data_IF_551581932375
#
_entry.id   IF_551581932375
#
_cell.length_a   1.000
_cell.length_b   1.000
_cell.length_c   1.000
_cell.angle_alpha   90.00
_cell.angle_beta   90.00
_cell.angle_gamma   90.00
#
_symmetry.space_group_name_H-M   'P 1'
#
loop_
_entity.id
_entity.type
_entity.pdbx_description
1 polymer ?
#
# COMPACT_ATOMS: atom_id res chain seq x y z
N UNK A 1 -7.13 20.40 32.14
CA UNK A 1 -7.65 18.71 33.08
C UNK A 1 -8.92 18.73 32.43
N UNK A 2 -8.93 18.00 31.03
CA UNK A 2 -10.17 17.63 30.75
C UNK A 2 -9.46 16.64 29.50
N UNK A 3 -9.36 15.23 29.69
CA UNK A 3 -9.27 14.35 28.69
C UNK A 3 -10.63 14.22 27.74
N UNK A 4 -10.30 14.30 26.42
CA UNK A 4 -11.55 13.69 25.43
C UNK A 4 -11.43 12.30 24.93
N UNK A 5 -11.52 11.82 25.44
CA UNK A 5 -11.71 10.29 24.43
C UNK A 5 -12.78 10.34 23.70
N UNK A 6 -11.94 10.25 21.90
CA UNK A 6 -12.81 10.32 21.33
C UNK A 6 -13.22 8.76 20.99
N UNK A 7 -14.48 8.41 21.29
CA UNK A 7 -14.93 7.32 21.28
C UNK A 7 -15.07 7.09 19.44
N UNK A 8 -15.17 5.68 19.07
CA UNK A 8 -15.40 5.50 17.69
C UNK A 8 -16.73 5.28 17.68
N UNK A 9 -17.22 6.32 16.38
CA UNK A 9 -18.60 6.31 16.26
C UNK A 9 -18.88 4.77 15.42
N UNK A 10 -19.81 4.00 16.05
CA UNK A 10 -20.30 2.92 16.01
C UNK A 10 -21.74 3.15 15.00
N UNK A 11 -21.25 2.80 13.34
CA UNK A 11 -22.68 2.44 12.77
C UNK A 11 -23.48 0.93 13.01
N UNK A 12 -24.66 1.04 13.54
CA UNK A 12 -25.41 -0.21 13.45
C UNK A 12 -26.32 0.22 12.47
N UNK A 13 -26.42 -1.17 11.74
CA UNK A 13 -27.60 -1.42 10.89
C UNK A 13 -28.74 -1.91 11.42
N UNK A 14 -30.05 -1.75 11.57
CA UNK A 14 -30.94 -2.51 12.37
C UNK A 14 -31.65 -3.22 11.33
N UNK A 15 -31.43 -4.80 11.41
CA UNK A 15 -32.14 -5.85 10.64
C UNK A 15 -33.06 -6.54 11.94
N UNK A 16 -34.55 -6.23 11.46
CA UNK A 16 -35.67 -6.53 12.01
C UNK A 16 -35.96 -8.01 11.87
N UNK A 17 -36.04 -9.02 12.72
CA UNK A 17 -36.39 -10.51 11.64
C UNK A 17 -37.43 -10.71 13.26
N UNK A 18 -39.19 -10.96 12.36
CA UNK A 18 -40.28 -11.50 13.71
C UNK A 18 -39.91 -12.83 13.76
N UNK A 19 -40.03 -13.27 14.83
CA UNK A 19 -40.13 -14.94 15.21
C UNK A 19 -41.06 -14.66 16.52
N UNK A 20 -42.31 -14.80 15.94
CA UNK A 20 -43.62 -15.44 17.43
C UNK A 20 -43.57 -13.73 17.84
N UNK A 21 -44.05 -13.66 19.39
CA UNK A 21 -44.68 -12.61 19.78
C UNK A 21 -43.11 -11.73 20.42
N UNK A 22 -41.91 -11.83 20.18
CA UNK A 22 -41.17 -11.36 20.69
C UNK A 22 -40.24 -11.10 19.97
N UNK A 23 -39.90 -9.72 19.66
CA UNK A 23 -39.29 -9.12 19.11
C UNK A 23 -37.67 -8.80 19.35
N UNK A 24 -36.85 -10.03 18.49
CA UNK A 24 -35.06 -9.36 19.10
C UNK A 24 -34.37 -8.81 17.86
N UNK A 25 -34.47 -8.08 18.57
CA UNK A 25 -32.79 -7.31 18.19
C UNK A 25 -31.68 -7.42 17.78
N UNK A 26 -31.39 -8.33 16.73
CA UNK A 26 -29.98 -8.61 16.65
C UNK A 26 -28.83 -7.52 16.00
N UNK A 27 -28.40 -6.75 17.06
CA UNK A 27 -27.59 -6.07 16.99
C UNK A 27 -25.85 -7.00 15.90
N UNK A 28 -26.23 -6.61 14.74
CA UNK A 28 -24.93 -6.84 14.00
C UNK A 28 -23.95 -6.11 13.90
N UNK A 29 -23.03 -5.72 15.46
CA UNK A 29 -21.73 -5.00 15.35
C UNK A 29 -21.21 -5.80 14.28
N UNK A 30 -20.72 -4.86 13.03
CA UNK A 30 -19.70 -4.82 11.70
C UNK A 30 -18.94 -4.41 12.51
N UNK A 31 -17.99 -4.96 13.63
CA UNK A 31 -16.33 -4.57 13.46
C UNK A 31 -16.10 -4.49 11.67
N UNK A 32 -15.69 -2.91 12.36
CA UNK A 32 -14.79 -2.31 10.83
C UNK A 32 -14.03 -2.98 10.75
N UNK A 33 -13.89 -4.37 9.58
CA UNK A 33 -12.84 -5.08 9.21
C UNK A 33 -12.05 -4.40 8.16
N UNK A 34 -10.39 -3.64 8.60
CA UNK A 34 -9.64 -3.57 7.71
C UNK A 34 -9.16 -4.19 6.93
N UNK A 35 -8.53 -4.76 5.79
CA UNK A 35 -7.87 -5.68 4.79
C UNK A 35 -6.61 -5.13 4.16
N UNK A 36 -5.94 -5.31 4.43
CA UNK A 36 -4.96 -5.18 3.22
C UNK A 36 -3.77 -6.08 2.66
N UNK A 37 -3.69 -6.74 1.54
CA UNK A 37 -3.05 -7.09 1.02
C UNK A 37 -2.17 -6.89 0.00
N UNK A 38 -0.78 -7.33 0.46
CA UNK A 38 0.48 -7.40 -0.50
C UNK A 38 0.80 -7.94 -1.77
N UNK A 39 0.45 -6.81 -2.56
CA UNK A 39 0.05 -6.79 -4.36
C UNK A 39 1.45 -7.44 -4.51
N UNK A 40 2.65 -6.63 -4.26
CA UNK A 40 3.63 -7.21 -4.91
C UNK A 40 5.08 -6.29 -3.34
N UNK A 41 5.98 -7.13 -3.15
CA UNK A 41 7.31 -6.95 -2.11
C UNK A 41 8.47 -6.71 -2.18
N UNK A 42 8.55 -6.75 -3.89
CA UNK A 42 10.18 -6.75 -4.37
C UNK A 42 10.35 -5.39 -4.87
N UNK A 43 11.71 -5.23 -5.11
CA UNK A 43 12.26 -3.96 -5.08
C UNK A 43 11.86 -3.27 -6.53
N UNK A 44 12.18 -2.54 -7.38
CA UNK A 44 11.78 -2.22 -8.34
C UNK A 44 12.42 -3.14 -9.86
N UNK A 45 13.50 -4.22 -9.48
CA UNK A 45 13.26 -5.45 -10.75
C UNK A 45 12.44 -6.63 -10.52
N UNK A 46 11.90 -6.09 -9.39
CA UNK A 46 11.30 -7.57 -8.57
C UNK A 46 12.80 -8.47 -8.12
N UNK A 47 11.77 -10.03 -7.75
CA UNK A 47 12.42 -11.12 -7.60
C UNK A 47 11.96 -12.12 -8.12
N UNK A 48 12.42 -12.79 -9.18
CA UNK A 48 13.55 -13.08 -9.45
C UNK A 48 14.45 -11.90 -10.53
N UNK A 49 15.34 -11.37 -10.33
CA UNK A 49 16.18 -10.31 -11.53
C UNK A 49 16.80 -11.20 -12.49
N UNK A 50 16.54 -10.83 -13.84
CA UNK A 50 16.78 -10.93 -14.62
C UNK A 50 18.12 -11.72 -14.72
N UNK A 51 18.32 -12.49 -15.39
CA UNK A 51 19.88 -13.22 -15.37
C UNK A 51 20.47 -13.83 -14.36
N UNK A 52 19.96 -13.21 -13.39
CA UNK A 52 20.48 -13.41 -11.89
C UNK A 52 21.05 -14.95 -11.21
N UNK A 53 21.65 -15.66 -11.05
CA UNK A 53 22.12 -17.11 -10.57
C UNK A 53 21.95 -17.11 -9.39
N UNK A 54 21.90 -16.49 -8.31
CA UNK A 54 21.75 -16.40 -7.03
C UNK A 54 20.76 -17.57 -6.50
N UNK A 55 20.95 -18.16 -5.41
CA UNK A 55 20.01 -18.75 -4.71
C UNK A 55 19.05 -18.05 -4.49
N UNK A 56 18.96 -16.61 -3.83
CA UNK A 56 17.68 -16.09 -3.59
C UNK A 56 16.32 -16.40 -5.09
N UNK A 57 17.02 -15.59 -6.30
CA UNK A 57 16.72 -15.97 -7.73
C UNK A 57 16.07 -17.50 -8.11
N UNK A 58 17.12 -18.24 -7.65
CA UNK A 58 16.56 -19.24 -8.06
C UNK A 58 15.45 -20.27 -7.54
N UNK A 59 15.59 -19.85 -6.03
CA UNK A 59 14.49 -20.21 -5.27
C UNK A 59 13.33 -21.01 -5.64
N UNK A 60 12.52 -22.25 -5.31
CA UNK A 60 11.59 -22.53 -5.48
C UNK A 60 10.17 -21.98 -4.61
N UNK A 61 10.85 -21.69 -3.36
CA UNK A 61 9.72 -21.12 -2.16
C UNK A 61 9.00 -19.94 -3.26
N UNK A 62 8.15 -19.67 -3.27
CA UNK A 62 6.91 -18.78 -3.65
C UNK A 62 7.07 -17.24 -2.87
N UNK A 63 7.93 -17.52 -2.02
CA UNK A 63 7.51 -16.55 -0.56
C UNK A 63 9.12 -14.97 -1.29
N UNK A 64 10.01 -16.14 -2.00
CA UNK A 64 11.28 -15.69 -2.81
C UNK A 64 10.83 -14.95 -4.14
N UNK A 65 9.95 -15.36 -4.72
CA UNK A 65 9.42 -14.62 -5.55
C UNK A 65 8.58 -13.20 -5.45
N UNK A 66 8.85 -12.25 -5.93
CA UNK A 66 7.73 -10.78 -5.36
C UNK A 66 7.73 -10.02 -6.79
N UNK A 67 6.71 -9.69 -7.09
CA UNK A 67 6.59 -8.46 -7.97
C UNK A 67 6.90 -7.15 -7.33
N UNK A 68 6.61 -5.80 -8.04
CA UNK A 68 7.11 -4.35 -7.51
C UNK A 68 6.04 -4.25 -6.62
N UNK A 69 6.73 -3.62 -5.93
CA UNK A 69 6.11 -2.81 -4.48
C UNK A 69 4.57 -2.21 -4.68
N UNK A 70 3.56 -2.99 -4.01
CA UNK A 70 1.93 -2.33 -4.15
C UNK A 70 1.55 -3.16 -3.05
N UNK A 71 0.13 -2.63 -2.64
CA UNK A 71 -0.44 -2.51 -1.44
C UNK A 71 -1.82 -2.55 -2.05
N UNK A 72 -3.00 -3.46 -1.47
CA UNK A 72 -4.69 -3.13 -1.54
C UNK A 72 -5.09 -2.74 -0.51
N UNK A 73 -5.77 -1.78 -0.17
CA UNK A 73 -6.60 -1.31 1.22
C UNK A 73 -8.02 -1.79 0.57
N UNK A 74 -8.59 -2.24 1.60
CA UNK A 74 -10.38 -2.50 1.38
C UNK A 74 -10.77 -2.22 3.04
N UNK A 75 -11.53 -1.52 3.19
CA UNK A 75 -12.55 -1.31 4.17
C UNK A 75 -13.97 -0.63 3.83
N UNK A 76 -14.87 -0.78 4.24
CA UNK A 76 -16.37 -0.46 4.66
C UNK A 76 -16.59 -0.58 2.79
N UNK A 77 -16.37 -1.70 1.75
CA UNK A 77 -16.62 -1.40 0.07
C UNK A 77 -15.87 -0.37 -0.36
N UNK A 78 -15.07 0.08 0.14
CA UNK A 78 -13.97 0.82 -0.55
C UNK A 78 -12.22 -0.12 -0.87
N UNK A 79 -11.97 0.42 -2.01
CA UNK A 79 -10.61 -0.64 -2.33
C UNK A 79 -9.97 0.52 -2.91
N UNK A 80 -8.76 0.86 -1.82
CA UNK A 80 -7.39 1.56 -2.72
C UNK A 80 -6.66 0.79 -3.16
N UNK A 81 -5.92 0.80 -3.92
CA UNK A 81 -4.51 0.60 -4.21
C UNK A 81 -3.48 1.38 -4.29
N UNK A 82 -2.32 1.54 -3.62
CA UNK A 82 -1.15 1.95 -3.18
C UNK A 82 -0.28 1.42 -4.44
N UNK A 83 0.19 2.48 -5.51
CA UNK A 83 1.39 2.37 -6.70
C UNK A 83 0.40 0.95 -7.40
N UNK A 84 0.71 1.27 -9.43
CA UNK A 84 0.58 0.30 -10.30
C UNK A 84 1.69 0.34 -10.88
N UNK A 85 2.59 -0.57 -10.03
CA UNK A 85 3.73 -0.99 -11.05
C UNK A 85 3.68 -1.79 -12.16
N UNK A 86 4.93 -1.79 -13.34
CA UNK A 86 4.18 -2.73 -14.24
C UNK A 86 4.13 -3.92 -13.96
N UNK A 87 3.99 -4.25 -12.41
CA UNK A 87 3.25 -6.08 -12.29
C UNK A 87 1.53 -5.92 -11.83
N UNK A 88 1.37 -4.68 -12.33
CA UNK A 88 -0.06 -4.35 -11.61
C UNK A 88 -1.37 -5.15 -12.50
N UNK A 89 -1.30 -5.53 -13.66
CA UNK A 89 -2.04 -6.40 -13.89
C UNK A 89 -2.27 -8.23 -13.45
N UNK A 90 -0.75 -8.30 -13.22
CA UNK A 90 -0.24 -9.74 -12.45
C UNK A 90 -1.10 -9.81 -11.27
N UNK A 91 -0.55 -8.66 -10.88
CA UNK A 91 -1.47 -8.54 -9.00
C UNK A 91 -2.77 -8.34 -8.97
N UNK A 92 -3.39 -8.31 -10.15
CA UNK A 92 -4.69 -7.82 -9.95
C UNK A 92 -5.45 -9.29 -10.23
N UNK A 93 -4.89 -10.06 -11.05
CA UNK A 93 -5.56 -11.47 -12.12
C UNK A 93 -5.24 -12.29 -10.79
N UNK A 94 -4.31 -12.44 -9.88
CA UNK A 94 -3.25 -13.31 -8.77
C UNK A 94 -4.50 -12.90 -7.60
N UNK A 95 -4.98 -12.36 -7.27
CA UNK A 95 -5.87 -11.70 -6.41
C UNK A 95 -7.69 -12.12 -6.78
N UNK A 96 -7.73 -12.05 -7.79
CA UNK A 96 -8.92 -11.85 -8.33
C UNK A 96 -9.77 -10.72 -7.96
N UNK A 97 -8.94 -9.63 -7.88
CA UNK A 97 -9.45 -8.25 -7.61
C UNK A 97 -10.82 -7.52 -8.75
N UNK A 98 -11.55 -7.04 -8.29
CA UNK A 98 -12.63 -7.22 -9.39
C UNK A 98 -13.67 -5.71 -8.82
N UNK A 99 -12.40 -5.02 -8.11
CA UNK A 99 -12.90 -3.38 -7.82
C UNK A 99 -11.42 -2.85 -7.52
N UNK A 100 -11.51 -1.93 -7.65
CA UNK A 100 -10.41 -0.63 -7.23
C UNK A 100 -11.23 0.81 -7.52
N UNK A 101 -11.49 1.33 -6.29
CA UNK A 101 -12.21 2.70 -6.01
C UNK A 101 -11.14 3.73 -6.49
N UNK A 102 -9.87 3.85 -5.78
CA UNK A 102 -9.01 5.02 -6.02
C UNK A 102 -8.09 4.14 -6.17
N UNK A 103 -6.68 4.95 -6.49
CA UNK A 103 -5.15 4.75 -6.32
C UNK A 103 -4.43 5.74 -5.86
N UNK A 104 -3.38 5.30 -4.97
CA UNK A 104 -2.42 6.33 -4.19
C UNK A 104 -1.01 5.83 -5.01
N UNK A 105 -0.41 6.84 -5.58
CA UNK A 105 0.78 7.23 -5.92
C UNK A 105 1.84 7.89 -5.01
N UNK A 106 2.98 6.99 -4.57
CA UNK A 106 4.00 7.31 -3.44
C UNK A 106 4.74 8.10 -4.01
N UNK A 107 5.03 7.84 -5.24
CA UNK A 107 6.53 8.74 -6.10
C UNK A 107 6.67 8.44 -7.70
N UNK A 108 7.14 8.70 -8.14
CA UNK A 108 7.22 8.85 -10.33
C UNK A 108 7.90 7.75 -10.70
N UNK A 109 8.71 6.95 -9.92
CA UNK A 109 9.28 6.15 -10.62
C UNK A 109 8.78 4.98 -11.08
N UNK A 110 9.14 4.48 -12.24
CA UNK A 110 8.36 3.40 -13.09
C UNK A 110 8.20 2.26 -12.51
N UNK A 111 9.18 1.29 -11.38
CA UNK A 111 8.44 0.36 -10.36
C UNK A 111 7.00 0.46 -9.84
N UNK A 112 6.62 1.81 -9.66
CA UNK A 112 5.32 2.12 -9.00
C UNK A 112 4.22 3.05 -9.33
N UNK A 113 4.77 3.46 -11.03
CA UNK A 113 3.49 4.09 -12.18
C UNK A 113 3.63 3.31 -13.06
N UNK A 114 4.68 2.31 -14.22
CA UNK A 114 4.18 1.66 -15.21
C UNK A 114 3.09 1.35 -15.86
N UNK A 115 2.25 0.45 -14.46
CA UNK A 115 0.92 -0.38 -14.93
C UNK A 115 -0.20 0.53 -15.12
N UNK A 116 -0.31 1.93 -15.16
CA UNK A 116 -1.59 2.28 -14.54
C UNK A 116 -2.27 2.48 -16.04
N UNK A 117 -1.81 1.86 -17.28
CA UNK A 117 -2.60 1.85 -18.23
C UNK A 117 -3.97 0.67 -17.94
N UNK A 118 -3.29 -0.17 -17.31
CA UNK A 118 -4.43 -1.15 -17.48
C UNK A 118 -5.52 -1.26 -16.21
N UNK A 119 -5.42 0.17 -15.84
CA UNK A 119 -7.01 0.75 -14.60
C UNK A 119 -8.06 0.60 -15.91
N UNK A 120 -7.58 0.62 -17.54
CA UNK A 120 -8.96 0.72 -18.25
C UNK A 120 -10.12 -0.38 -18.36
N UNK A 121 -9.54 -1.43 -17.85
CA UNK A 121 -10.70 -2.36 -17.40
C UNK A 121 -11.82 -2.06 -16.07
N UNK A 122 -11.42 -1.67 -15.48
CA UNK A 122 -11.98 -1.23 -14.19
C UNK A 122 -12.94 0.23 -14.93
N UNK A 123 -12.17 1.07 -15.63
CA UNK A 123 -13.11 2.07 -16.22
C UNK A 123 -14.55 1.21 -17.04
N UNK A 124 -13.78 0.84 -17.72
CA UNK A 124 -15.34 -0.05 -18.34
C UNK A 124 -16.26 -1.33 -17.55
N UNK A 125 -15.68 -1.72 -16.58
CA UNK A 125 -16.91 -2.40 -15.78
C UNK A 125 -17.41 -1.46 -14.83
N UNK A 126 -16.69 -0.25 -14.67
CA UNK A 126 -17.51 0.95 -13.96
C UNK A 126 -18.01 1.61 -14.49
N UNK A 127 -17.81 2.05 -15.90
CA UNK A 127 -18.47 3.00 -16.80
C UNK A 127 -18.09 4.74 -15.96
N UNK A 128 -16.85 4.78 -15.16
CA UNK A 128 -16.30 5.93 -14.85
C UNK A 128 -15.12 6.11 -14.80
N UNK A 129 -14.15 7.08 -15.11
CA UNK A 129 -12.89 7.62 -14.37
C UNK A 129 -12.41 6.97 -13.28
N UNK A 130 -10.89 7.12 -13.11
CA UNK A 130 -10.57 6.05 -12.11
C UNK A 130 -9.58 7.25 -10.85
N UNK A 131 -10.70 7.41 -9.99
CA UNK A 131 -9.83 8.05 -8.90
C UNK A 131 -8.31 8.09 -8.71
N UNK A 132 -7.37 9.43 -9.21
CA UNK A 132 -5.54 9.06 -8.74
C UNK A 132 -5.44 10.82 -8.35
N UNK A 133 -4.83 10.25 -7.07
CA UNK A 133 -4.25 10.62 -5.93
C UNK A 133 -2.77 10.78 -5.66
N UNK A 134 -1.74 12.03 -5.88
CA UNK A 134 -1.00 12.17 -6.22
C UNK A 134 -0.28 13.56 -5.93
N UNK A 135 1.21 13.25 -5.56
CA UNK A 135 1.79 14.65 -5.85
C UNK A 135 1.63 15.49 -7.15
N UNK A 136 1.79 16.93 -6.96
CA UNK A 136 1.88 17.75 -8.38
C UNK A 136 3.10 17.23 -9.48
N UNK A 137 4.39 16.40 -8.67
CA UNK A 137 5.36 16.04 -9.24
C UNK A 137 4.93 14.81 -9.86
N UNK A 138 4.64 13.86 -9.37
CA UNK A 138 3.71 12.62 -9.63
C UNK A 138 3.06 12.66 -11.11
N UNK A 139 2.40 13.71 -10.53
CA UNK A 139 1.14 14.30 -11.88
C UNK A 139 1.46 14.79 -13.31
N UNK A 140 2.67 15.43 -13.16
CA UNK A 140 3.24 15.98 -14.41
C UNK A 140 4.41 14.70 -14.96
N UNK A 141 4.69 13.63 -14.43
CA UNK A 141 5.55 12.41 -14.74
C UNK A 141 4.63 11.75 -15.73
N UNK A 142 3.55 11.35 -14.52
CA UNK A 142 2.18 10.88 -15.13
C UNK A 142 1.72 11.18 -16.89
N UNK A 143 1.28 12.71 -17.10
CA UNK A 143 0.96 13.24 -17.99
C UNK A 143 1.98 13.42 -19.67
N UNK A 144 3.55 13.11 -18.57
CA UNK A 144 4.33 13.08 -19.93
C UNK A 144 4.67 11.37 -20.08
N UNK A 145 4.17 10.37 -19.36
CA UNK A 145 4.84 9.30 -19.52
C UNK A 145 2.83 8.98 -20.40
N UNK A 146 1.87 9.20 -20.24
CA UNK A 146 0.40 8.57 -20.30
C UNK A 146 0.15 9.69 -21.28
N UNK A 147 0.78 10.53 -21.74
CA UNK A 147 0.76 11.63 -22.72
C UNK A 147 -1.38 11.42 -23.33
N UNK A 148 -1.10 10.25 -24.07
CA UNK A 148 -2.40 10.09 -24.68
C UNK A 148 -3.72 10.10 -24.11
N UNK A 149 -3.54 9.43 -22.34
CA UNK A 149 -4.22 9.24 -21.35
C UNK A 149 -5.11 10.95 -21.23
N UNK A 150 -4.23 12.20 -21.29
CA UNK A 150 -4.74 12.98 -20.96
C UNK A 150 -4.39 14.37 -22.02
N UNK A 151 -4.57 13.50 -23.47
CA UNK A 151 -4.48 14.16 -24.43
C UNK A 151 -6.13 14.72 -24.28
N UNK A 152 -6.33 15.94 -25.04
CA UNK A 152 -7.58 16.90 -25.38
C UNK A 152 -8.44 15.40 -26.28
N UNK A 153 -8.43 14.87 -27.54
CA UNK A 153 -8.49 14.36 -28.23
C UNK A 153 -8.03 12.92 -28.02
N UNK A 154 -8.58 11.93 -27.28
CA UNK A 154 -8.59 10.42 -26.93
C UNK A 154 -9.32 9.60 -27.91
N UNK A 155 -8.40 9.07 -27.98
CA UNK A 155 -8.93 7.31 -29.07
C UNK A 155 -9.91 6.22 -28.10
N UNK A 156 -10.78 5.99 -28.48
CA UNK A 156 -11.84 5.18 -27.55
C UNK A 156 -11.16 4.00 -26.80
N UNK A 157 -11.47 3.36 -25.27
CA UNK A 157 -10.48 2.68 -25.09
C UNK A 157 -9.36 2.86 -24.20
N UNK A 158 -8.72 4.23 -24.17
CA UNK A 158 -7.60 4.90 -23.43
C UNK A 158 -8.16 4.73 -22.20
N UNK A 159 -7.57 4.82 -21.09
CA UNK A 159 -7.70 5.14 -19.54
C UNK A 159 -8.10 6.51 -19.42
N UNK A 160 -9.75 6.21 -18.48
CA UNK A 160 -9.81 7.15 -17.83
C UNK A 160 -9.16 7.99 -16.48
N UNK A 161 -9.03 8.77 -16.06
CA UNK A 161 -8.40 9.12 -14.92
C UNK A 161 -9.17 10.55 -14.93
N UNK A 162 -9.11 10.78 -12.82
CA UNK A 162 -9.44 11.82 -12.48
C UNK A 162 -8.19 11.85 -11.45
N UNK A 163 -7.78 13.43 -12.18
CA UNK A 163 -6.32 13.15 -10.73
C UNK A 163 -7.26 14.25 -9.80
N UNK A 164 -6.33 13.86 -8.66
CA UNK A 164 -6.94 14.58 -7.44
C UNK A 164 -5.37 14.91 -7.25
N UNK A 165 -4.87 16.11 -6.97
CA UNK A 165 -3.53 16.97 -6.75
C UNK A 165 -3.61 16.68 -4.55
N UNK A 166 -2.58 16.05 -4.62
CA UNK A 166 -2.54 16.07 -3.08
C UNK A 166 -1.05 16.63 -2.39
N UNK A 167 -0.81 16.68 -0.95
CA UNK A 167 0.32 17.02 -0.46
C UNK A 167 0.50 16.22 1.36
N UNK A 168 0.80 16.96 2.17
CA UNK A 168 1.16 16.19 3.51
C UNK A 168 -0.08 16.71 4.13
N UNK A 169 -0.98 16.89 3.83
CA UNK A 169 -1.96 17.54 4.34
C UNK A 169 -2.98 15.88 4.59
N UNK A 170 -4.03 15.84 5.63
CA UNK A 170 -4.65 14.59 5.53
C UNK A 170 -5.94 14.74 4.26
N UNK A 171 -6.59 14.35 3.85
CA UNK A 171 -7.44 14.03 2.86
C UNK A 171 -8.25 13.09 3.08
N UNK A 172 -9.72 12.92 2.66
CA UNK A 172 -10.89 11.78 2.19
C UNK A 172 -11.04 11.30 1.13
N UNK A 173 -11.07 9.91 1.51
CA UNK A 173 -11.75 9.13 0.40
C UNK A 173 -13.20 8.96 0.55
N UNK A 174 -13.92 9.29 0.07
CA UNK A 174 -15.37 8.86 1.34
C UNK A 174 -15.50 9.26 2.33
N UNK A 175 -15.03 8.31 3.22
CA UNK A 175 -15.58 8.28 4.48
C UNK A 175 -14.27 7.58 5.46
N UNK A 176 -13.45 7.32 4.72
CA UNK A 176 -12.11 6.73 4.80
C UNK A 176 -11.11 8.40 5.08
N UNK A 177 -10.62 8.64 6.34
CA UNK A 177 -9.23 9.60 6.57
C UNK A 177 -7.75 8.97 5.56
N UNK A 178 -7.34 9.65 4.38
CA UNK A 178 -5.85 9.52 4.27
C UNK A 178 -5.00 10.20 5.00
N UNK A 179 -3.59 9.93 5.56
CA UNK A 179 -2.69 11.17 6.46
C UNK A 179 -1.30 10.68 5.35
N UNK A 180 -1.23 11.66 4.68
CA UNK A 180 0.63 11.15 4.02
C UNK A 180 1.43 11.58 4.62
N UNK A 181 2.63 10.89 4.66
CA UNK A 181 3.65 11.23 5.63
C UNK A 181 4.44 11.48 4.39
N UNK A 182 5.31 12.31 4.48
CA UNK A 182 6.80 12.87 3.80
C UNK A 182 7.56 11.91 4.50
N UNK A 183 8.72 11.22 3.22
CA UNK A 183 9.62 10.34 3.60
C UNK A 183 10.58 10.91 2.18
N UNK A 184 11.89 10.35 2.57
CA UNK A 184 12.73 10.95 1.77
C UNK A 184 13.39 9.43 1.00
N UNK A 185 14.12 9.44 -0.73
CA UNK A 185 14.71 8.36 -0.99
C UNK A 185 15.53 9.07 -1.54
N UNK A 186 17.07 8.85 -1.02
CA UNK A 186 17.91 9.75 -1.77
C UNK A 186 17.82 11.25 -1.20
N UNK A 187 17.39 12.08 -2.31
CA UNK A 187 17.15 13.05 -2.52
C UNK A 187 15.75 14.11 -3.06
N UNK A 188 15.02 12.77 -3.26
CA UNK A 188 13.29 12.13 -3.99
C UNK A 188 12.57 12.33 -2.80
N UNK A 189 11.59 13.76 -2.33
CA UNK A 189 10.82 13.47 -1.56
C UNK A 189 9.73 12.42 -2.11
N UNK A 190 9.40 11.85 -1.49
CA UNK A 190 8.22 10.60 -1.58
C UNK A 190 6.73 10.73 -0.62
N UNK A 191 6.02 10.13 -0.61
CA UNK A 191 4.93 9.77 0.05
C UNK A 191 4.93 8.31 0.54
N UNK A 192 4.34 8.43 2.06
CA UNK A 192 3.82 6.96 2.61
C UNK A 192 2.69 7.64 3.39
N UNK A 193 1.69 6.77 3.33
CA UNK A 193 0.52 6.73 3.54
C UNK A 193 0.31 6.07 4.88
N UNK A 194 -1.13 6.54 5.88
CA UNK A 194 -1.27 5.84 7.40
C UNK A 194 -2.48 6.04 6.81
N UNK A 195 -3.80 5.01 7.54
CA UNK A 195 -5.01 4.52 7.16
C UNK A 195 -5.33 4.32 8.20
N UNK A 196 -5.83 4.87 9.55
CA UNK A 196 -6.42 4.14 10.48
C UNK A 196 -5.32 3.79 11.69
N UNK A 197 -5.16 2.29 11.88
CA UNK A 197 -4.13 1.61 11.92
C UNK A 197 -3.23 0.96 11.22
N UNK A 198 -3.32 1.64 10.10
CA UNK A 198 -2.59 1.04 8.98
C UNK A 198 -1.23 1.74 8.83
N UNK A 199 0.00 1.64 8.70
CA UNK A 199 0.77 2.31 8.00
C UNK A 199 1.91 2.08 6.85
N UNK A 200 1.96 2.59 5.64
CA UNK A 200 2.57 2.23 4.50
C UNK A 200 3.89 2.95 3.92
N UNK A 201 5.44 3.18 4.15
CA UNK A 201 5.73 3.68 3.79
C UNK A 201 7.01 2.84 2.87
N UNK A 202 7.05 2.89 1.59
CA UNK A 202 8.47 2.30 0.97
C UNK A 202 9.15 3.39 0.19
N UNK A 203 9.80 3.19 -0.54
CA UNK A 203 11.11 3.51 -1.15
C UNK A 203 11.56 4.87 -0.13
N UNK A 204 12.16 4.30 1.09
CA UNK A 204 12.71 5.53 2.19
C UNK A 204 13.93 5.07 2.28
N UNK A 205 14.98 6.24 2.40
CA UNK A 205 15.90 5.88 3.58
C UNK A 205 15.90 6.67 4.98
N UNK A 206 15.35 7.80 4.52
CA UNK A 206 14.96 8.99 5.77
C UNK A 206 12.93 9.27 6.01
N UNK A 207 13.02 9.66 7.32
CA UNK A 207 11.77 10.47 7.20
C UNK A 207 12.08 11.46 8.20
N UNK A 208 11.71 12.20 8.31
CA UNK A 208 11.60 13.92 9.11
C UNK A 208 11.15 13.73 10.30
N UNK A 209 11.77 14.20 11.40
CA UNK A 209 11.00 13.98 12.88
C UNK A 209 10.06 14.61 12.99
N UNK A 210 9.53 15.79 12.15
CA UNK A 210 8.21 15.80 12.42
C UNK A 210 7.04 14.77 11.90
N UNK A 211 7.35 14.55 10.55
CA UNK A 211 6.42 13.74 9.83
C UNK A 211 6.06 12.38 10.99
N UNK A 212 7.69 11.69 11.67
CA UNK A 212 6.90 10.44 12.45
C UNK A 212 6.17 10.61 13.57
N UNK A 213 5.41 11.89 14.36
CA UNK A 213 4.38 11.84 14.59
C UNK A 213 2.89 11.65 14.02
N UNK A 214 3.01 11.35 12.46
CA UNK A 214 2.03 10.83 11.97
C UNK A 214 1.64 9.10 12.02
N UNK A 215 2.97 8.96 12.41
CA UNK A 215 2.73 7.43 11.99
C UNK A 215 2.93 6.76 13.72
N UNK A 216 2.97 7.70 14.95
CA UNK A 216 3.09 7.22 16.28
C UNK A 216 0.94 6.40 16.17
N UNK A 217 1.55 5.60 17.26
CA UNK A 217 0.46 4.84 17.91
C UNK A 217 -0.56 4.06 16.70
N UNK A 218 0.39 4.06 15.61
CA UNK A 218 0.07 2.83 14.01
C UNK A 218 0.08 1.22 15.15
N UNK A 219 -0.62 0.17 14.95
CA UNK A 219 -0.38 -0.83 15.07
C UNK A 219 -0.14 -1.99 13.71
N UNK A 220 -0.23 -1.46 12.78
CA UNK A 220 0.42 -1.86 11.45
C UNK A 220 1.39 -1.17 11.01
N UNK A 221 2.65 -1.62 10.93
CA UNK A 221 3.78 -0.63 10.06
C UNK A 221 4.15 -1.58 8.99
N UNK A 222 4.33 -0.70 8.13
CA UNK A 222 4.99 -1.47 6.78
C UNK A 222 6.16 -0.62 6.35
N UNK A 223 7.30 -0.80 6.18
CA UNK A 223 8.54 0.07 6.04
C UNK A 223 9.35 -0.70 5.19
N UNK A 224 10.13 -0.05 4.07
CA UNK A 224 11.08 -0.41 2.85
C UNK A 224 11.88 -1.30 3.41
N UNK A 225 12.57 -2.60 3.42
CA UNK A 225 14.20 -2.91 3.58
C UNK A 225 14.24 -3.60 2.71
N UNK A 226 15.56 -2.96 1.68
CA UNK A 226 15.84 -2.93 1.02
C UNK A 226 17.07 -5.03 0.94
N UNK A 227 17.47 -4.71 1.86
CA UNK A 227 18.85 -5.74 1.90
C UNK A 227 19.16 -5.87 3.47
N UNK A 228 20.04 -6.31 3.89
CA UNK A 228 20.83 -6.54 4.83
C UNK A 228 21.93 -5.33 5.18
N UNK A 229 22.68 -4.97 3.91
CA UNK A 229 23.84 -3.89 4.03
C UNK A 229 23.02 -2.93 3.26
N UNK A 230 23.71 -1.82 3.75
CA UNK A 230 23.08 -0.37 3.85
C UNK A 230 23.54 0.13 2.40
N UNK A 231 22.23 0.84 1.77
CA UNK A 231 21.98 0.99 0.80
C UNK A 231 22.11 2.82 1.18
N UNK A 232 22.55 3.47 -0.10
CA UNK A 232 22.58 5.23 -0.64
C UNK A 232 20.78 5.45 -0.36
N UNK A 233 19.93 4.59 -1.09
CA UNK A 233 18.53 5.14 -0.78
C UNK A 233 17.57 4.82 -0.22
N UNK A 234 17.65 3.52 0.32
CA UNK A 234 16.80 2.66 1.29
C UNK A 234 17.17 2.30 2.31
N UNK A 235 16.19 2.19 3.40
CA UNK A 235 16.73 1.75 4.39
C UNK A 235 17.20 0.00 4.38
N UNK A 236 18.40 -0.18 4.97
CA UNK A 236 18.87 -1.41 5.11
C UNK A 236 17.61 -2.42 5.60
N UNK A 237 17.76 -3.60 6.18
CA UNK A 237 16.52 -4.37 7.28
C UNK A 237 16.83 -3.91 9.26
N UNK A 238 18.19 -3.91 9.39
CA UNK A 238 18.47 -3.12 10.80
C UNK A 238 17.63 -1.99 10.94
N UNK A 239 18.04 -1.03 9.79
CA UNK A 239 17.76 0.55 9.87
C UNK A 239 16.18 0.19 9.95
N UNK A 240 15.40 -0.70 9.60
CA UNK A 240 14.00 -0.79 9.27
C UNK A 240 13.51 -1.22 10.82
N UNK A 241 14.19 -2.14 10.86
CA UNK A 241 14.06 -2.98 12.49
C UNK A 241 13.78 -2.03 13.46
N UNK A 242 15.18 -0.59 13.49
CA UNK A 242 15.02 -0.10 14.08
C UNK A 242 14.06 0.87 14.22
N UNK A 243 13.55 1.55 13.42
CA UNK A 243 12.26 2.20 13.39
C UNK A 243 11.33 1.51 13.54
N UNK A 244 10.83 0.03 12.95
CA UNK A 244 9.68 -0.55 14.16
C UNK A 244 10.26 -0.66 14.99
N UNK A 245 10.87 -0.74 15.38
CA UNK A 245 11.03 -0.61 17.57
C UNK A 245 11.04 0.49 18.12
N UNK A 246 11.29 1.92 17.23
CA UNK A 246 10.67 3.32 17.67
C UNK A 246 9.36 3.23 17.54
N UNK A 247 8.59 2.87 16.86
CA UNK A 247 7.39 3.30 16.82
C UNK A 247 6.37 2.22 17.60
N UNK A 248 7.37 0.60 17.70
CA UNK A 248 6.47 -0.13 18.73
C UNK A 248 5.11 -0.65 18.07
N UNK A 249 4.87 -0.80 17.10
CA UNK A 249 3.47 -1.31 16.59
C UNK A 249 3.28 -2.63 16.70
N UNK A 250 2.08 -3.55 16.88
CA UNK A 250 1.30 -4.77 17.23
C UNK A 250 1.93 -5.63 16.23
N UNK A 251 2.78 -4.91 15.08
CA UNK A 251 3.22 -5.68 13.52
C UNK A 251 4.02 -4.64 13.15
N UNK A 252 5.62 -5.24 12.66
CA UNK A 252 5.89 -4.49 11.46
C UNK A 252 6.10 -4.98 10.39
N UNK A 253 5.91 -5.01 9.87
CA UNK A 253 6.41 -5.65 8.08
C UNK A 253 7.48 -4.38 7.12
N UNK A 254 8.42 -5.91 6.60
CA UNK A 254 9.90 -5.30 5.57
C UNK A 254 9.11 -5.40 4.39
N UNK A 255 9.10 -4.80 3.75
CA UNK A 255 8.90 -4.89 1.97
C UNK A 255 10.05 -4.02 1.12
N UNK A 256 9.59 -3.76 -0.19
CA UNK A 256 10.61 -3.78 -0.79
C UNK A 256 11.66 -4.46 -1.22
N UNK A 257 11.68 -5.46 -1.03
CA UNK A 257 12.93 -6.82 -0.41
C UNK A 257 13.71 -6.67 -2.08
N UNK A 258 15.36 -6.53 -2.46
CA UNK A 258 15.63 -7.15 -3.25
C UNK A 258 15.86 -8.84 -3.00
N UNK A 259 16.94 -9.32 -4.28
CA UNK A 259 17.34 -10.76 -3.61
C UNK A 259 18.61 -10.79 -3.01
N UNK A 260 19.07 -9.30 -2.52
CA UNK A 260 20.41 -9.35 -1.52
C UNK A 260 19.57 -9.51 -0.01
N UNK A 261 18.53 -9.64 -0.06
CA UNK A 261 18.08 -10.09 1.00
C UNK A 261 18.52 -11.32 2.13
N UNK A 262 18.75 -11.95 1.10
CA UNK A 262 18.80 -13.58 1.40
C UNK A 262 17.12 -14.06 1.71
N UNK A 263 17.24 -15.81 1.48
CA UNK A 263 16.24 -16.55 1.74
C UNK A 263 15.12 -15.98 2.17
N UNK A 264 13.52 -15.72 2.31
CA UNK A 264 12.88 -15.51 2.82
C UNK A 264 12.79 -16.79 4.08
N UNK A 265 12.71 -18.02 4.24
CA UNK A 265 12.89 -18.34 4.88
C UNK A 265 13.68 -18.25 6.93
N UNK A 266 15.30 -18.31 5.97
CA UNK A 266 16.49 -17.86 6.71
C UNK A 266 16.03 -16.49 7.18
N UNK A 267 16.01 -15.46 6.40
CA UNK A 267 15.61 -13.88 7.56
C UNK A 267 14.49 -14.37 8.10
N UNK A 268 13.32 -15.02 7.88
CA UNK A 268 12.71 -14.71 8.68
C UNK A 268 12.71 -15.25 10.10
N UNK A 269 13.77 -16.39 9.96
CA UNK A 269 13.90 -16.85 11.63
C UNK A 269 15.13 -15.77 12.31
N UNK A 270 15.61 -15.22 11.85
CA UNK A 270 16.39 -13.56 12.39
C UNK A 270 15.73 -12.79 13.04
N UNK A 271 14.68 -12.65 12.44
CA UNK A 271 13.46 -11.21 12.76
C UNK A 271 13.09 -11.19 13.87
N UNK A 272 13.08 -10.16 14.97
CA UNK A 272 11.89 -9.84 16.30
C UNK A 272 10.46 -10.61 15.93
N UNK A 273 10.50 -10.89 17.24
CA UNK A 273 8.86 -11.74 17.40
C UNK A 273 8.04 -10.85 16.61
N UNK A 274 7.63 -9.55 16.86
CA UNK A 274 6.74 -8.70 15.81
C UNK A 274 6.94 -8.21 14.45
N UNK A 275 7.91 -8.67 14.06
CA UNK A 275 8.50 -8.13 12.67
C UNK A 275 8.17 -9.03 11.70
N UNK A 276 7.78 -9.62 10.21
CA UNK A 276 8.21 -10.29 9.45
C UNK A 276 8.25 -9.44 8.11
N UNK A 277 9.44 -10.38 7.44
CA UNK A 277 9.09 -10.11 5.65
C UNK A 277 8.06 -10.56 5.18
N UNK A 278 6.92 -9.05 4.76
CA UNK A 278 6.00 -9.17 3.75
C UNK A 278 6.56 -10.52 2.35
N UNK A 279 5.38 -10.44 1.64
CA UNK A 279 5.27 -11.58 0.50
C UNK A 279 4.20 -11.49 0.16
N UNK A 280 4.39 -11.65 -1.80
CA UNK A 280 3.41 -11.90 -2.33
C UNK A 280 1.94 -12.62 -2.31
N UNK A 281 0.93 -11.72 -1.92
CA UNK A 281 -0.53 -12.26 -1.63
C UNK A 281 -0.47 -12.23 0.15
N UNK A 282 0.48 -11.87 0.96
CA UNK A 282 0.22 -11.59 2.11
C UNK A 282 -1.37 -10.99 2.47
N UNK A 283 -2.27 -11.29 3.15
CA UNK A 283 -3.51 -10.34 3.59
C UNK A 283 -3.21 -10.68 5.30
N UNK A 284 -3.12 -9.04 5.45
CA UNK A 284 -3.35 -8.83 7.19
C UNK A 284 -4.45 -8.17 7.34
N UNK A 285 -5.70 -8.55 8.37
CA UNK A 285 -6.89 -8.22 8.66
C UNK A 285 -7.15 -7.27 10.13
N UNK A 286 -7.73 -6.52 10.26
CA UNK A 286 -7.38 -5.95 11.67
C UNK A 286 -8.64 -4.91 12.35
#
# INVERSE_FOLDING_TARGET
>A
MFDKFVAPIIFATLHCEKFGNSSIVKFNLREFQVRVTFLGTGTSQGVPVIACPCQVCRSFDPRDKRLRSSVMIEENGLSIVIDTGPDFRTQMLREHVTNVDAILFTHEHKDHTAGLDDIRSFNYLKQRPMDVYAEEAVIRSLKMEFAYVFAEKKYPGVPQIEVHSIGTEPFMIRDLTIIPIRAIHYQLPVLGFRIGDFTYITHANYIPGDEKEKIAGTSHLVISGLRKQKHISHFSLSEAIELINEFSPKRGYITHISHQMGLHEEVSRELPPNVMLAYDGLKIEF
#
